data_IF_714560019562
#
_entry.id   IF_714560019562
#
_cell.length_a   1.000
_cell.length_b   1.000
_cell.length_c   1.000
_cell.angle_alpha   90.00
_cell.angle_beta   90.00
_cell.angle_gamma   90.00
#
_symmetry.space_group_name_H-M   'P 1'
#
loop_
_entity.id
_entity.type
_entity.pdbx_description
1 polymer ?
#
# COMPACT_ATOMS: atom_id res chain seq x y z
N UNK A 1 -4.32 25.85 -4.70
CA UNK A 1 -3.69 25.21 -4.03
C UNK A 1 -4.16 23.95 -3.89
N UNK A 2 -3.16 22.73 -4.25
CA UNK A 2 -3.03 21.44 -4.95
C UNK A 2 -3.87 20.86 -3.54
N UNK A 3 -4.75 20.34 -3.05
CA UNK A 3 -5.09 19.71 -1.50
C UNK A 3 -4.39 18.42 -1.54
N UNK A 4 -3.42 18.17 -1.03
CA UNK A 4 -2.48 16.89 -0.86
C UNK A 4 -3.40 15.90 -0.06
N UNK A 5 -3.08 14.36 -0.53
CA UNK A 5 -3.78 13.57 -0.15
C UNK A 5 -3.20 13.32 1.18
N UNK A 6 -4.20 13.26 2.55
CA UNK A 6 -3.41 12.77 3.67
C UNK A 6 -3.90 11.90 3.80
N UNK A 7 -2.76 11.34 5.05
CA UNK A 7 -3.38 9.29 5.52
C UNK A 7 -5.04 9.41 6.40
N UNK A 8 -5.11 10.53 6.58
CA UNK A 8 -6.49 10.43 7.60
C UNK A 8 -7.41 10.51 6.29
N UNK A 9 -7.27 11.14 5.05
CA UNK A 9 -8.38 11.18 4.11
C UNK A 9 -8.64 9.64 3.44
N UNK A 10 -7.75 9.05 3.45
CA UNK A 10 -7.40 7.56 3.07
C UNK A 10 -8.13 6.80 4.30
N UNK A 11 -7.76 6.98 5.38
CA UNK A 11 -8.23 5.96 6.41
C UNK A 11 -9.93 6.20 6.08
N UNK A 12 -10.45 7.11 6.30
CA UNK A 12 -11.53 7.94 6.27
C UNK A 12 -12.47 7.35 4.83
N UNK A 13 -11.91 7.43 3.94
CA UNK A 13 -13.05 6.82 2.84
C UNK A 13 -12.16 4.88 2.91
N UNK A 14 -11.37 4.35 2.99
CA UNK A 14 -11.28 2.81 3.40
C UNK A 14 -12.04 2.63 4.28
N UNK A 15 -12.61 3.04 5.37
CA UNK A 15 -13.18 2.74 6.24
C UNK A 15 -14.70 2.98 5.56
N UNK A 16 -14.99 3.95 4.85
CA UNK A 16 -16.14 4.02 3.94
C UNK A 16 -16.41 2.90 3.37
N UNK A 17 -15.57 2.66 2.72
CA UNK A 17 -15.36 1.61 1.30
C UNK A 17 -15.83 0.24 1.68
N UNK A 18 -14.77 -0.01 3.44
CA UNK A 18 -14.58 -1.38 3.30
C UNK A 18 -16.20 -1.74 4.13
N UNK A 19 -17.41 -0.47 4.68
CA UNK A 19 -18.85 -0.89 4.96
C UNK A 19 -19.86 -1.12 3.73
N UNK A 20 -19.71 -0.47 2.65
CA UNK A 20 -20.15 -1.12 1.58
C UNK A 20 -19.37 -2.69 0.92
N UNK A 21 -18.19 -2.64 0.83
CA UNK A 21 -17.65 -4.59 1.01
C UNK A 21 -18.71 -4.89 1.71
N UNK A 22 -18.56 -4.66 2.70
CA UNK A 22 -19.46 -6.16 4.05
C UNK A 22 -21.02 -6.22 3.40
N UNK A 23 -20.99 -5.07 3.65
CA UNK A 23 -22.57 -5.34 2.90
C UNK A 23 -23.18 -5.89 1.96
N UNK A 24 -21.97 -6.18 0.82
CA UNK A 24 -21.93 -6.87 -0.16
C UNK A 24 -21.82 -8.47 -0.10
N UNK A 25 -20.67 -8.46 0.25
CA UNK A 25 -19.89 -10.06 0.39
C UNK A 25 -20.22 -10.75 1.50
N UNK A 26 -20.56 -12.05 1.33
CA UNK A 26 -20.85 -13.53 2.16
C UNK A 26 -19.88 -13.48 3.14
N UNK A 27 -18.70 -12.77 2.63
CA UNK A 27 -17.58 -13.79 3.88
C UNK A 27 -16.85 -12.17 4.11
N UNK A 28 -16.23 -11.91 5.00
CA UNK A 28 -15.12 -10.93 6.05
C UNK A 28 -14.20 -11.06 5.68
N UNK A 29 -13.67 -10.33 5.29
CA UNK A 29 -12.78 -9.81 5.12
C UNK A 29 -11.46 -10.11 6.42
N UNK A 30 -10.49 -11.12 6.91
CA UNK A 30 -10.15 -11.13 7.92
C UNK A 30 -8.88 -10.28 8.35
N UNK A 31 -8.04 -10.13 9.31
CA UNK A 31 -6.57 -9.90 9.16
C UNK A 31 -5.77 -10.83 8.05
N UNK A 32 -5.92 -12.05 8.29
CA UNK A 32 -5.20 -13.10 7.25
C UNK A 32 -5.17 -12.42 5.61
N UNK A 33 -6.62 -12.45 5.47
CA UNK A 33 -6.49 -11.88 4.06
C UNK A 33 -6.51 -10.47 3.67
N UNK A 34 -6.17 -9.80 4.80
CA UNK A 34 -6.00 -8.14 4.05
C UNK A 34 -4.46 -8.28 4.26
N UNK A 35 -3.61 -9.29 4.86
CA UNK A 35 -2.18 -9.13 5.00
C UNK A 35 -1.79 -10.07 3.99
N UNK A 36 -2.53 -11.01 3.54
CA UNK A 36 -2.33 -11.88 1.88
C UNK A 36 -2.12 -10.68 0.74
N UNK A 37 -3.39 -9.88 0.85
CA UNK A 37 -3.34 -8.95 0.09
C UNK A 37 -2.36 -7.87 -0.02
N UNK A 38 -2.03 -7.65 1.06
CA UNK A 38 -0.84 -6.17 1.29
C UNK A 38 0.41 -7.42 0.84
N UNK A 39 0.66 -8.85 0.76
CA UNK A 39 1.50 -9.25 0.46
C UNK A 39 1.94 -9.52 -1.09
N UNK A 40 0.64 -9.49 -1.63
CA UNK A 40 0.25 -9.72 -2.87
C UNK A 40 1.18 -8.51 -3.72
N UNK A 41 0.24 -7.45 -3.25
CA UNK A 41 0.45 -6.01 -3.87
C UNK A 41 1.99 -5.68 -3.66
N UNK A 42 2.73 -5.62 -2.17
CA UNK A 42 4.04 -5.33 -2.01
C UNK A 42 4.78 -6.35 -3.10
N UNK A 43 4.75 -7.35 -3.43
CA UNK A 43 5.28 -8.68 -3.95
C UNK A 43 4.95 -8.28 -5.83
N UNK A 44 4.24 -7.72 -6.28
CA UNK A 44 3.72 -6.91 -7.40
C UNK A 44 4.44 -5.78 -7.28
N UNK A 45 4.96 -4.75 -7.05
CA UNK A 45 5.69 -3.56 -6.85
C UNK A 45 7.25 -3.75 -6.35
N UNK A 46 7.37 -4.56 -6.21
CA UNK A 46 8.72 -5.91 -5.91
C UNK A 46 8.87 -6.33 -7.00
N UNK A 47 8.51 -7.04 -7.98
CA UNK A 47 8.35 -7.51 -9.49
C UNK A 47 8.44 -5.94 -10.24
N UNK A 48 7.80 -5.14 -10.43
CA UNK A 48 7.92 -4.22 -10.99
C UNK A 48 9.20 -3.22 -10.96
N UNK A 49 9.78 -3.01 -9.88
CA UNK A 49 10.97 -2.37 -9.68
C UNK A 49 12.36 -3.70 -10.60
N UNK A 50 12.15 -5.12 -10.12
CA UNK A 50 12.82 -5.37 -10.89
C UNK A 50 13.37 -5.82 -12.32
N UNK A 51 11.83 -5.56 -13.11
CA UNK A 51 11.67 -5.22 -14.40
C UNK A 51 12.11 -4.08 -14.41
N UNK A 52 12.06 -2.38 -14.11
CA UNK A 52 12.78 -1.54 -13.95
C UNK A 52 14.40 -1.44 -14.25
N UNK A 53 15.11 -2.11 -12.98
CA UNK A 53 16.16 -2.29 -12.78
C UNK A 53 16.78 -2.89 -14.26
N UNK A 54 16.32 -4.31 -14.51
CA UNK A 54 16.24 -5.13 -15.61
C UNK A 54 16.77 -4.28 -17.18
N UNK A 55 15.65 -3.49 -16.95
CA UNK A 55 16.18 -2.42 -18.40
C UNK A 55 16.69 -1.10 -18.11
N UNK A 56 17.17 -0.64 -17.16
CA UNK A 56 18.03 0.13 -16.29
C UNK A 56 19.66 -0.69 -17.19
N UNK A 57 20.02 -1.87 -16.60
CA UNK A 57 20.70 -2.80 -16.76
C UNK A 57 21.26 -3.25 -18.15
N UNK A 58 20.10 -2.83 -19.57
CA UNK A 58 20.15 -3.58 -21.01
C UNK A 58 19.63 -5.32 -20.79
N UNK A 59 19.22 -5.54 -20.03
CA UNK A 59 18.88 -6.81 -20.02
C UNK A 59 17.32 -7.40 -20.84
N UNK A 60 17.09 -6.01 -21.82
CA UNK A 60 15.80 -5.75 -22.42
C UNK A 60 15.06 -7.17 -23.37
N UNK A 61 15.66 -8.01 -23.36
CA UNK A 61 15.11 -9.09 -23.66
C UNK A 61 13.83 -10.09 -23.13
N UNK A 62 13.57 -9.62 -22.01
CA UNK A 62 12.10 -10.07 -21.62
C UNK A 62 10.80 -9.18 -21.26
N UNK A 63 11.24 -8.14 -22.13
CA UNK A 63 10.06 -7.45 -22.22
C UNK A 63 9.98 -6.60 -23.63
N UNK A 64 10.78 -6.42 -24.47
CA UNK A 64 10.66 -5.86 -25.75
C UNK A 64 9.64 -6.40 -26.94
N UNK A 65 9.35 -8.00 -26.78
CA UNK A 65 8.32 -8.84 -27.36
C UNK A 65 6.57 -8.54 -26.81
N UNK A 66 6.94 -7.93 -25.41
CA UNK A 66 5.18 -7.26 -24.87
C UNK A 66 5.28 -6.09 -24.68
N UNK A 67 5.93 -4.93 -25.68
CA UNK A 67 6.11 -3.37 -25.92
C UNK A 67 5.94 -2.71 -24.42
N UNK A 68 6.50 -3.36 -23.22
CA UNK A 68 7.01 -2.97 -22.29
C UNK A 68 7.72 -1.65 -22.21
N UNK A 69 7.04 -0.49 -22.17
CA UNK A 69 8.11 0.90 -21.53
C UNK A 69 8.65 0.77 -20.59
N UNK A 70 9.75 2.06 -20.61
CA UNK A 70 10.17 2.08 -18.75
C UNK A 70 9.19 3.30 -17.87
N UNK A 71 8.03 3.88 -19.16
CA UNK A 71 7.11 4.62 -18.54
C UNK A 71 6.17 3.91 -18.07
N UNK A 72 5.47 2.69 -18.97
CA UNK A 72 4.69 1.87 -18.25
C UNK A 72 4.96 1.34 -16.99
N UNK A 73 6.67 0.49 -17.21
CA UNK A 73 6.47 -0.34 -15.71
C UNK A 73 6.73 1.09 -14.57
N UNK A 74 6.91 2.05 -14.96
CA UNK A 74 6.99 3.38 -13.51
C UNK A 74 5.49 3.70 -13.48
N UNK A 75 4.22 3.18 -14.42
CA UNK A 75 3.08 3.62 -14.00
C UNK A 75 2.60 1.92 -13.62
N UNK A 76 2.92 1.62 -13.26
CA UNK A 76 2.77 0.10 -13.19
C UNK A 76 3.16 -0.26 -11.35
N UNK A 77 4.65 0.15 -10.99
CA UNK A 77 5.23 0.30 -10.31
C UNK A 77 4.42 1.38 -8.96
N UNK A 78 3.88 2.32 -9.49
CA UNK A 78 3.37 3.21 -8.78
C UNK A 78 1.59 2.93 -8.44
N UNK A 79 1.34 1.65 -9.19
CA UNK A 79 -0.10 1.33 -9.18
C UNK A 79 -0.02 0.30 -8.08
N UNK A 80 1.07 -0.52 -7.92
CA UNK A 80 0.92 -1.67 -6.71
C UNK A 80 1.88 -0.93 -5.51
N UNK A 81 2.17 0.15 -5.57
CA UNK A 81 2.84 0.63 -4.44
C UNK A 81 1.54 1.46 -3.62
N UNK A 82 0.53 1.78 -4.56
CA UNK A 82 -0.54 2.50 -4.23
C UNK A 82 -1.87 1.74 -3.47
N UNK A 83 -2.03 0.59 -4.37
CA UNK A 83 -2.35 -0.66 -3.88
C UNK A 83 -1.86 -1.15 -2.55
N UNK A 84 -0.96 -1.61 -2.34
CA UNK A 84 0.16 -1.97 -1.27
C UNK A 84 0.11 -1.11 -0.29
N UNK A 85 -0.16 0.27 0.12
CA UNK A 85 -0.67 1.16 1.03
C UNK A 85 -1.90 1.45 1.39
N UNK A 86 -2.69 1.04 0.46
CA UNK A 86 -4.09 0.76 0.60
C UNK A 86 -4.44 -0.23 1.90
N UNK A 87 -3.85 -1.41 1.49
CA UNK A 87 -4.14 -2.63 2.17
C UNK A 87 -3.16 -2.66 3.67
N UNK A 88 -2.36 -2.11 3.63
CA UNK A 88 -1.39 -1.38 4.81
C UNK A 88 -2.43 -0.56 5.97
N UNK A 89 -3.13 -0.12 4.92
CA UNK A 89 -3.94 1.27 6.08
C UNK A 89 -5.24 0.53 6.27
N UNK A 90 -5.98 -0.66 5.74
CA UNK A 90 -7.55 -1.04 6.10
C UNK A 90 -6.65 -2.15 7.72
N UNK A 91 -5.00 -2.79 6.67
CA UNK A 91 -4.80 -3.97 7.95
C UNK A 91 -4.35 -3.24 9.14
N UNK A 92 -3.72 -2.31 9.40
CA UNK A 92 -3.54 -1.38 10.08
C UNK A 92 -4.92 -0.53 10.79
N UNK A 93 -5.73 -0.52 10.31
CA UNK A 93 -7.03 0.21 10.87
C UNK A 93 -7.71 -0.95 11.26
N UNK A 94 -7.63 -2.06 10.46
CA UNK A 94 -8.74 -3.23 11.81
C UNK A 94 -7.89 -3.99 12.66
N UNK A 95 -6.10 -3.66 12.80
CA UNK A 95 -5.62 -3.77 13.93
C UNK A 95 -5.60 -2.60 15.69
N UNK A 96 -6.30 -1.84 14.73
CA UNK A 96 -6.45 -0.70 15.80
C UNK A 96 -5.69 0.50 15.66
N UNK A 97 -4.84 0.61 14.72
CA UNK A 97 -3.32 1.60 14.87
C UNK A 97 -4.15 2.85 14.49
N UNK A 98 -3.89 4.20 14.64
CA UNK A 98 -4.60 5.34 14.51
C UNK A 98 -3.60 5.87 13.13
N UNK A 99 -4.33 6.95 12.53
CA UNK A 99 -3.96 7.29 11.24
C UNK A 99 -2.61 7.89 11.26
N UNK A 100 -2.80 8.88 12.48
CA UNK A 100 -1.73 9.73 13.05
C UNK A 100 -0.61 8.88 13.54
N UNK A 101 -0.18 8.00 13.39
CA UNK A 101 1.30 7.06 13.40
C UNK A 101 1.73 7.04 12.44
N UNK A 102 0.62 6.77 11.30
CA UNK A 102 1.89 7.19 9.41
C UNK A 102 2.76 8.38 9.42
N UNK A 103 3.58 8.20 8.09
CA UNK A 103 3.89 9.49 7.90
C UNK A 103 3.15 9.40 7.12
N UNK A 104 2.81 11.26 6.75
CA UNK A 104 2.02 12.50 6.03
C UNK A 104 3.20 11.85 4.26
N UNK A 105 1.88 11.71 3.47
CA UNK A 105 2.31 11.05 2.42
C UNK A 105 3.44 12.33 1.36
N UNK A 106 3.06 13.43 2.21
CA UNK A 106 4.05 15.04 1.38
C UNK A 106 5.20 14.91 1.79
N UNK A 107 5.57 13.76 3.14
CA UNK A 107 6.93 13.46 4.03
C UNK A 107 8.13 13.25 2.64
N UNK A 108 9.22 13.89 2.20
CA UNK A 108 10.14 13.79 1.84
C UNK A 108 11.13 13.31 2.56
N UNK A 109 11.84 12.53 2.10
CA UNK A 109 12.88 11.76 2.71
C UNK A 109 14.18 12.74 2.17
N UNK A 110 15.01 12.97 3.13
CA UNK A 110 15.97 14.16 2.23
C UNK A 110 17.28 13.31 1.60
N UNK A 111 17.08 12.06 1.84
CA UNK A 111 18.54 11.39 0.76
C UNK A 111 17.97 9.97 0.65
N UNK A 112 17.30 9.42 0.03
CA UNK A 112 17.09 7.56 -0.17
C UNK A 112 18.54 6.88 -0.02
N UNK A 113 19.38 7.43 -0.88
CA UNK A 113 20.87 6.81 -0.91
C UNK A 113 21.76 6.86 0.46
N UNK A 114 21.61 8.09 1.58
CA UNK A 114 21.80 8.08 2.73
C UNK A 114 20.95 6.88 3.84
N UNK A 115 19.82 7.04 4.13
CA UNK A 115 18.91 6.33 4.43
C UNK A 115 18.76 4.91 4.46
N UNK A 116 19.40 4.28 3.44
CA UNK A 116 19.27 2.60 3.14
C UNK A 116 21.04 2.28 3.91
N UNK A 117 21.89 3.23 3.91
CA UNK A 117 22.94 2.98 4.45
C UNK A 117 23.77 1.61 3.33
N UNK A 118 23.49 1.46 2.12
CA UNK A 118 23.65 0.90 1.28
C UNK A 118 22.94 -0.82 1.09
N UNK A 119 21.57 -0.92 2.06
CA UNK A 119 20.56 -2.13 1.75
C UNK A 119 19.66 -1.39 0.78
N UNK A 120 19.48 -2.95 0.52
CA UNK A 120 17.91 -2.62 -0.94
C UNK A 120 16.94 -2.11 -0.46
N UNK A 121 15.87 -1.45 -0.81
CA UNK A 121 15.02 -1.16 -0.55
C UNK A 121 13.40 -2.06 -0.09
N UNK A 122 13.44 -3.18 -1.76
CA UNK A 122 12.93 -4.71 -1.56
C UNK A 122 13.44 -5.21 -0.01
N UNK A 123 14.55 -5.85 0.05
CA UNK A 123 14.92 -6.30 1.53
C UNK A 123 14.53 -6.06 2.40
N UNK A 124 14.75 -4.51 2.93
CA UNK A 124 14.04 -3.82 3.98
C UNK A 124 12.82 -3.80 3.78
N UNK A 125 12.12 -3.74 3.33
CA UNK A 125 10.20 -4.10 2.70
C UNK A 125 9.81 -5.25 3.19
N UNK A 126 10.51 -6.31 2.53
CA UNK A 126 10.00 -8.20 3.04
C UNK A 126 10.91 -8.07 4.45
N UNK A 127 11.57 -7.81 5.13
CA UNK A 127 12.14 -8.08 6.49
C UNK A 127 10.89 -7.30 7.17
N UNK A 128 10.40 -6.22 6.75
CA UNK A 128 9.43 -5.47 7.48
C UNK A 128 7.85 -6.47 7.54
N UNK A 129 7.42 -6.49 6.81
CA UNK A 129 6.57 -7.40 6.18
C UNK A 129 6.45 -9.02 6.63
N UNK A 130 8.23 -9.44 6.99
CA UNK A 130 8.10 -11.00 7.58
C UNK A 130 7.92 -10.81 9.05
N UNK A 131 8.08 -9.50 9.42
CA UNK A 131 8.13 -9.30 11.01
C UNK A 131 6.74 -9.29 11.22
N UNK A 132 6.36 -8.85 10.56
CA UNK A 132 4.35 -8.07 10.20
C UNK A 132 3.85 -9.38 10.50
N UNK A 133 4.08 -10.28 9.37
CA UNK A 133 3.20 -11.98 9.58
C UNK A 133 3.84 -12.87 10.42
N UNK A 134 4.88 -12.51 11.18
CA UNK A 134 4.79 -12.89 12.61
C UNK A 134 3.96 -12.71 13.65
N UNK A 135 4.31 -11.17 13.53
CA UNK A 135 3.09 -10.90 14.85
C UNK A 135 1.61 -10.89 14.54
N UNK A 136 0.87 -11.03 13.41
CA UNK A 136 -0.45 -11.27 12.66
C UNK A 136 -0.59 -12.88 13.30
N UNK A 137 0.68 -13.71 13.41
CA UNK A 137 0.57 -15.06 13.05
C UNK A 137 0.29 -15.18 14.91
N UNK A 138 1.00 -14.84 15.86
CA UNK A 138 0.70 -14.49 17.15
C UNK A 138 -0.55 -14.25 17.43
N UNK A 139 -0.92 -12.92 17.28
CA UNK A 139 -2.06 -12.03 17.23
C UNK A 139 -3.45 -13.12 16.87
N UNK A 140 -3.62 -13.88 15.97
CA UNK A 140 -4.38 -14.91 15.30
C UNK A 140 -4.32 -16.04 16.29
N UNK A 141 -3.24 -16.31 16.88
CA UNK A 141 -3.26 -17.43 18.10
C UNK A 141 -3.98 -17.56 19.33
N UNK A 142 -3.58 -16.42 19.85
CA UNK A 142 -4.61 -15.52 20.80
C UNK A 142 -6.07 -15.76 20.72
N UNK A 143 -6.47 -14.90 19.22
CA UNK A 143 -7.96 -14.44 19.15
C UNK A 143 -8.47 -15.93 19.11
N UNK A 144 -7.97 -16.90 18.98
CA UNK A 144 -8.33 -18.35 19.09
C UNK A 144 -8.43 -18.69 20.71
N UNK A 145 -8.01 -18.39 21.49
CA UNK A 145 -7.84 -18.58 23.24
C UNK A 145 -8.42 -17.54 23.79
N UNK A 146 -8.48 -16.55 23.18
CA UNK A 146 -9.22 -14.99 24.30
C UNK A 146 -10.32 -14.48 23.46
N UNK A 147 -11.63 -14.99 23.20
CA UNK A 147 -12.21 -14.34 21.66
C UNK A 147 -12.54 -12.76 21.96
N UNK A 148 -12.41 -12.23 22.87
CA UNK A 148 -13.07 -10.44 23.32
C UNK A 148 -12.60 -9.43 24.31
N UNK A 149 -11.37 -9.85 23.82
CA UNK A 149 -10.21 -8.07 23.90
C UNK A 149 -9.71 -8.33 22.71
N UNK A 150 -9.45 -7.18 21.73
CA UNK A 150 -8.47 -6.83 21.15
C UNK A 150 -7.43 -6.27 22.12
N UNK A 151 -6.05 -7.14 21.88
CA UNK A 151 -5.22 -6.45 22.89
C UNK A 151 -4.67 -5.05 22.28
N UNK A 152 -4.29 -4.34 23.06
CA UNK A 152 -3.92 -2.87 22.35
C UNK A 152 -2.91 -3.16 21.46
N UNK A 153 -2.45 -3.23 20.37
CA UNK A 153 -1.59 -3.08 19.02
C UNK A 153 0.31 -2.91 19.82
N UNK A 154 0.62 -4.18 20.25
CA UNK A 154 1.73 -3.52 20.62
C UNK A 154 2.70 -2.89 19.60
N UNK A 155 4.13 -2.61 20.09
CA UNK A 155 4.72 -1.13 20.05
C UNK A 155 5.55 -1.70 18.76
N UNK A 156 5.93 -3.51 18.96
CA UNK A 156 6.30 -4.10 17.69
C UNK A 156 5.91 -3.80 16.48
N UNK A 157 4.08 -4.22 16.64
CA UNK A 157 3.73 -4.21 15.64
C UNK A 157 3.15 -2.60 15.18
N UNK A 158 3.10 -2.13 16.14
CA UNK A 158 3.04 -0.63 15.32
C UNK A 158 4.22 0.04 14.64
N UNK A 159 5.93 -0.70 14.93
CA UNK A 159 6.75 -0.03 14.04
C UNK A 159 6.85 -1.11 13.11
N UNK A 160 6.26 -2.09 12.76
CA UNK A 160 6.13 -2.97 11.68
C UNK A 160 5.64 -2.34 10.38
N UNK A 161 4.43 -1.96 11.23
CA UNK A 161 3.27 -1.44 10.35
C UNK A 161 4.31 -0.18 9.52
N UNK A 162 4.33 0.53 10.18
CA UNK A 162 4.98 1.82 10.08
C UNK A 162 6.28 1.85 9.15
N UNK A 163 7.06 0.53 9.54
CA UNK A 163 8.43 0.55 8.83
C UNK A 163 8.37 0.34 7.00
N UNK A 164 6.98 -0.77 7.15
CA UNK A 164 6.48 -1.21 5.40
C UNK A 164 5.36 -0.13 4.99
N UNK A 165 5.31 0.81 5.76
CA UNK A 165 4.55 2.89 5.05
C UNK A 165 6.23 3.21 3.83
N UNK A 166 6.78 3.33 5.58
CA UNK A 166 8.32 3.97 5.08
C UNK A 166 8.70 3.23 3.90
N UNK A 167 8.98 2.12 4.17
CA UNK A 167 9.57 1.68 3.05
C UNK A 167 9.02 1.32 1.58
N UNK A 168 7.25 1.56 1.28
CA UNK A 168 6.55 1.92 0.20
C UNK A 168 7.09 3.16 -0.43
N UNK A 169 6.79 3.92 0.92
CA UNK A 169 6.71 5.72 0.59
C UNK A 169 8.56 5.75 -0.17
N UNK A 170 9.40 5.56 0.05
CA UNK A 170 11.06 5.53 -0.03
C UNK A 170 11.00 4.65 -1.11
N UNK A 171 10.58 3.85 -1.83
CA UNK A 171 10.37 3.10 -2.71
C UNK A 171 9.72 4.35 -4.24
N UNK A 172 8.34 4.55 -3.66
CA UNK A 172 7.84 6.03 -4.40
C UNK A 172 8.51 7.29 -4.66
N UNK A 173 9.84 7.42 -3.75
CA UNK A 173 10.20 8.55 -3.95
C UNK A 173 11.67 8.29 -4.96
N UNK A 174 12.00 7.15 -4.84
CA UNK A 174 13.28 7.16 -5.37
C UNK A 174 13.11 7.13 -6.66
N UNK A 175 11.89 6.27 -7.26
CA UNK A 175 11.47 6.29 -8.85
C UNK A 175 10.68 7.22 -8.97
N UNK A 176 10.52 8.59 -8.64
CA UNK A 176 9.86 9.66 -8.30
C UNK A 176 8.07 9.61 -8.59
N UNK A 177 7.76 8.22 -8.37
CA UNK A 177 6.59 8.01 -8.23
C UNK A 177 5.80 9.17 -7.29
N UNK A 178 4.71 9.95 -8.32
CA UNK A 178 3.33 10.63 -7.37
C UNK A 178 2.60 9.93 -6.09
N UNK A 179 3.19 9.41 -5.43
CA UNK A 179 2.83 8.33 -4.35
C UNK A 179 0.72 8.91 -4.03
N UNK A 180 0.30 10.24 -3.91
CA UNK A 180 -0.48 10.67 -4.00
C UNK A 180 -1.71 10.26 -4.79
N UNK A 181 -1.54 11.20 -6.08
CA UNK A 181 -2.25 11.00 -7.86
C UNK A 181 -2.38 9.39 -7.51
N UNK A 182 -1.50 8.43 -7.42
CA UNK A 182 -1.34 6.77 -7.72
C UNK A 182 -1.87 6.23 -6.50
N UNK A 183 -2.66 6.94 -5.50
CA UNK A 183 -3.25 6.65 -4.02
C UNK A 183 -4.41 6.49 -4.80
N UNK A 184 -4.61 7.73 -4.91
CA UNK A 184 -6.34 8.14 -5.42
C UNK A 184 -6.78 7.70 -6.41
N UNK A 185 -5.77 7.28 -7.66
CA UNK A 185 -6.23 6.99 -9.41
C UNK A 185 -6.72 5.48 -8.55
N UNK A 186 -5.70 4.70 -7.88
CA UNK A 186 -5.76 3.72 -7.36
C UNK A 186 -7.20 3.14 -6.77
N UNK A 187 -7.37 4.09 -6.08
CA UNK A 187 -8.95 3.81 -5.15
C UNK A 187 -9.65 4.09 -5.98
N UNK A 188 -9.57 4.88 -6.88
CA UNK A 188 -11.31 4.96 -7.62
C UNK A 188 -11.28 4.20 -8.71
N UNK A 189 -10.40 3.44 -9.24
CA UNK A 189 -10.99 2.94 -10.18
C UNK A 189 -11.58 1.62 -9.81
N UNK A 190 -11.04 1.10 -7.93
CA UNK A 190 -11.41 -0.03 -7.37
C UNK A 190 -13.13 0.70 -7.50
N UNK A 191 -13.60 1.93 -6.86
CA UNK A 191 -15.02 2.34 -6.95
C UNK A 191 -15.29 2.40 -7.89
N UNK A 192 -15.08 2.97 -9.28
CA UNK A 192 -15.55 2.89 -10.61
C UNK A 192 -16.36 1.33 -11.08
N UNK A 193 -14.97 -0.13 -10.59
CA UNK A 193 -14.99 -1.43 -10.88
C UNK A 193 -16.17 -1.98 -10.17
N UNK A 194 -16.40 -1.70 -9.33
CA UNK A 194 -17.20 -2.31 -8.15
C UNK A 194 -18.53 -1.30 -7.83
N UNK A 195 -18.86 -0.05 -8.59
CA UNK A 195 -19.53 0.86 -8.59
C UNK A 195 -19.88 0.98 -6.98
N UNK A 196 -18.90 1.68 -6.24
CA UNK A 196 -18.94 1.94 -4.77
C UNK A 196 -19.28 3.76 -4.95
N UNK A 197 -19.87 4.18 -3.84
CA UNK A 197 -19.89 5.66 -3.50
C UNK A 197 -19.38 6.13 -3.23
N UNK A 198 -17.90 6.02 -2.69
CA UNK A 198 -16.99 6.09 -1.74
C UNK A 198 -15.86 6.66 -2.65
N UNK A 199 -15.37 7.71 -3.05
CA UNK A 199 -14.43 8.41 -3.87
C UNK A 199 -13.06 9.28 -3.11
N UNK A 200 -11.65 9.32 -3.42
CA UNK A 200 -10.78 9.43 -2.85
C UNK A 200 -10.13 10.90 -3.75
N UNK A 201 -10.69 12.10 -3.12
CA UNK A 201 -10.16 13.15 -3.49
C UNK A 201 -11.18 14.57 -4.15
N UNK A 202 -11.20 15.05 -4.71
CA UNK A 202 -12.09 15.70 -5.69
C UNK A 202 -12.32 15.14 -6.69
N UNK A 203 -13.45 14.47 -7.10
CA UNK A 203 -13.62 14.30 -8.46
C UNK A 203 -13.01 14.42 -9.15
N UNK A 204 -12.31 13.94 -10.40
CA UNK A 204 -12.40 14.70 -11.98
C UNK A 204 -13.74 15.46 -12.16
N UNK A 205 -13.78 16.39 -12.46
CA UNK A 205 -15.80 16.91 -12.86
C UNK A 205 -16.17 16.81 -14.47
N UNK A 206 -15.24 15.56 -14.96
CA UNK A 206 -15.21 15.13 -16.22
C UNK A 206 -15.36 13.91 -16.47
N UNK A 207 -15.86 12.99 -15.18
CA UNK A 207 -16.08 11.62 -15.62
C UNK A 207 -17.56 10.86 -16.13
N UNK A 208 -17.71 12.20 -16.31
CA UNK A 208 -19.24 11.95 -17.56
C UNK A 208 -19.08 11.93 -19.01
N UNK A 209 -17.32 12.05 -19.59
CA UNK A 209 -16.77 12.24 -21.01
C UNK A 209 -16.27 11.56 -21.41
N UNK A 210 -15.85 10.24 -21.69
CA UNK A 210 -15.40 9.31 -22.29
C UNK A 210 -16.15 8.14 -22.83
#
# INVERSE_FOLDING_TARGET
>A
MSTYLTVTDLRQANIKRQKYWQAKAETSWNIAKLYGALLNEAGEAAGARKKLDRLDDGIADLGAHLGLSHESLMLDLGYEIADAIIYLDILAEKLGMRAEFFESYEHNFPEVSSFLGGEDITVELGIWLGILGEKIRHLRREDSIMPHAIPPLSPQTQKSLRRCQKYLMIMAQYYGVNLSDAIVWKFNAVSERYGFPVWLGDMPKNAAAV
#
